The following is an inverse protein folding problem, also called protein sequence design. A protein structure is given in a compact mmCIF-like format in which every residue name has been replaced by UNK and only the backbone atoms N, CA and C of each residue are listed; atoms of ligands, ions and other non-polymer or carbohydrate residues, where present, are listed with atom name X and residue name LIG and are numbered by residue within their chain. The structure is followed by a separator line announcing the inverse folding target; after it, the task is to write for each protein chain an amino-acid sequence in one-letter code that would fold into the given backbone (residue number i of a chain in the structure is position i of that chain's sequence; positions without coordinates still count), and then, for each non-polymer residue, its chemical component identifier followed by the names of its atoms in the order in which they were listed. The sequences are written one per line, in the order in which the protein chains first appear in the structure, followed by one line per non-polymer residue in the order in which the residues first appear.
data_IF_432820811720
#
_entry.id   IF_432820811720
#
_cell.length_a   1.000
_cell.length_b   1.000
_cell.length_c   1.000
_cell.angle_alpha   90.00
_cell.angle_beta   90.00
_cell.angle_gamma   90.00
#
_symmetry.space_group_name_H-M   'P 1'
#
loop_
_entity.id
_entity.type
_entity.pdbx_description
1 polymer ?
#
# COMPACT_ATOMS: atom_id res chain seq x y z
N UNK A 1 -12.47 15.40 8.30
CA UNK A 1 -11.53 15.60 7.48
C UNK A 1 -12.06 14.58 5.81
N UNK A 2 -12.64 15.07 4.82
CA UNK A 2 -12.85 14.13 3.90
C UNK A 2 -12.03 12.93 3.68
N UNK A 3 -11.74 12.47 4.06
CA UNK A 3 -10.89 10.49 3.58
C UNK A 3 -11.10 10.69 1.79
N UNK A 4 -10.01 11.37 1.08
CA UNK A 4 -10.32 11.09 -0.73
C UNK A 4 -9.22 10.02 -0.79
N UNK A 5 -9.97 9.19 -0.14
CA UNK A 5 -9.06 7.73 -1.15
C UNK A 5 -10.56 6.72 -1.11
N UNK A 6 -10.34 5.86 -1.96
CA UNK A 6 -11.15 4.67 -2.78
C UNK A 6 -10.19 3.49 -1.99
N UNK A 7 -11.47 2.52 -1.93
CA UNK A 7 -10.94 1.05 -1.72
C UNK A 7 -10.04 0.63 -2.50
N UNK A 8 -10.26 0.85 -3.81
CA UNK A 8 -9.05 0.66 -4.86
C UNK A 8 -7.88 0.97 -4.45
N UNK A 9 -7.81 2.25 -3.68
CA UNK A 9 -6.58 2.47 -3.29
C UNK A 9 -5.64 1.83 -2.34
N UNK A 10 -6.75 0.98 -1.34
CA UNK A 10 -6.49 0.57 -0.17
C UNK A 10 -6.32 -0.92 -0.56
N UNK A 11 -6.59 -1.32 -1.72
CA UNK A 11 -5.96 -2.53 -2.77
C UNK A 11 -4.76 -2.50 -3.01
N UNK A 12 -4.64 -1.46 -3.73
CA UNK A 12 -3.06 -1.18 -4.44
C UNK A 12 -2.72 -1.03 -3.27
N UNK A 13 -2.32 -0.51 -2.20
CA UNK A 13 -1.69 -0.59 -0.65
C UNK A 13 -1.41 -1.77 -0.33
N UNK A 14 -2.59 -2.92 0.07
CA UNK A 14 -2.42 -4.06 0.44
C UNK A 14 -1.54 -5.08 -0.68
N UNK A 15 -1.82 -5.27 -1.89
CA UNK A 15 -0.88 -5.65 -2.79
C UNK A 15 0.80 -5.34 -2.71
N UNK A 16 1.02 -4.08 -2.70
CA UNK A 16 2.67 -3.40 -2.94
C UNK A 16 2.92 -3.79 -1.01
N UNK A 17 2.48 -4.33 0.55
CA UNK A 17 2.75 -4.70 0.84
C UNK A 17 2.73 -6.25 1.02
N UNK A 18 1.96 -6.93 0.53
CA UNK A 18 2.07 -7.82 0.32
C UNK A 18 3.33 -8.54 -0.93
N UNK A 19 3.67 -7.94 -1.30
CA UNK A 19 4.44 -8.51 -2.22
C UNK A 19 5.94 -7.92 -2.16
N UNK A 20 5.95 -6.58 -1.42
CA UNK A 20 6.73 -5.76 -1.53
C UNK A 20 7.74 -4.99 -2.40
N UNK A 21 7.13 -5.04 -3.45
CA UNK A 21 7.76 -4.58 -5.04
C UNK A 21 6.41 -4.21 -5.77
N UNK A 22 6.92 -2.68 -6.17
CA UNK A 22 5.82 -2.36 -7.01
C UNK A 22 5.21 -2.60 -7.86
N UNK A 23 6.24 -3.47 -8.76
CA UNK A 23 6.17 -3.87 -10.33
C UNK A 23 5.60 -5.47 -10.06
N UNK A 24 5.57 -6.02 -9.28
CA UNK A 24 4.94 -7.37 -8.50
C UNK A 24 3.46 -7.12 -7.98
N UNK A 25 3.24 -6.27 -6.97
CA UNK A 25 2.13 -6.11 -6.84
C UNK A 25 1.19 -5.26 -7.70
N UNK A 26 1.46 -4.25 -8.97
CA UNK A 26 0.78 -4.03 -10.07
C UNK A 26 0.49 -5.35 -10.63
N UNK A 27 1.21 -6.29 -11.12
CA UNK A 27 0.71 -7.19 -11.70
C UNK A 27 -0.20 -8.34 -11.23
N UNK A 28 0.00 -8.23 -9.77
CA UNK A 28 -1.20 -8.82 -8.67
C UNK A 28 -2.79 -8.42 -8.89
N UNK A 29 -2.96 -7.07 -9.62
CA UNK A 29 -3.87 -6.40 -9.19
C UNK A 29 -4.53 -5.58 -10.92
N UNK A 30 -3.75 -6.69 -11.78
CA UNK A 30 -3.87 -6.19 -13.39
C UNK A 30 -3.89 -4.36 -13.47
N UNK A 31 -2.52 -4.06 -12.53
CA UNK A 31 -2.29 -2.41 -12.93
C UNK A 31 -1.02 -2.38 -13.61
N UNK A 32 -0.68 -1.61 -14.29
CA UNK A 32 0.53 -0.61 -14.79
C UNK A 32 1.31 -0.55 -13.48
N UNK A 33 2.37 -0.38 -13.41
CA UNK A 33 3.57 0.17 -12.53
C UNK A 33 3.08 1.58 -12.10
N UNK A 34 3.00 2.46 -12.99
CA UNK A 34 2.67 4.01 -13.18
C UNK A 34 1.02 3.81 -12.46
N UNK A 35 -0.08 3.42 -12.82
CA UNK A 35 -0.96 3.69 -12.11
C UNK A 35 -0.79 2.93 -10.80
N UNK A 36 -0.06 2.25 -9.98
CA UNK A 36 -0.06 1.68 -9.05
C UNK A 36 0.60 2.98 -8.06
N UNK A 37 1.64 3.31 -8.71
CA UNK A 37 1.99 4.85 -8.29
C UNK A 37 1.04 5.84 -7.88
N UNK A 38 0.38 5.90 -8.90
CA UNK A 38 -0.60 7.33 -8.27
C UNK A 38 -1.66 6.75 -7.73
N UNK A 39 -1.92 5.60 -7.41
CA UNK A 39 -2.53 5.29 -7.01
C UNK A 39 -2.06 5.36 -5.23
N UNK A 40 -1.33 5.04 -4.72
CA UNK A 40 -0.21 4.89 -3.36
C UNK A 40 -0.28 6.48 -3.07
N UNK A 41 0.35 7.32 -3.90
CA UNK A 41 0.97 8.65 -4.26
C UNK A 41 -0.65 9.65 -3.31
N UNK A 42 -1.92 9.44 -3.88
CA UNK A 42 -3.16 9.80 -3.99
C UNK A 42 -3.62 8.95 -2.18
N UNK A 43 -3.31 7.90 -1.82
CA UNK A 43 -3.49 7.56 -0.80
C UNK A 43 -2.55 8.53 0.19
N UNK A 44 -1.67 7.84 -0.35
CA UNK A 44 -0.23 9.39 0.80
C UNK A 44 -0.81 11.02 1.38
N UNK A 45 -1.06 11.01 0.04
CA UNK A 45 -1.72 12.70 0.24
C UNK A 45 -3.15 12.44 1.36
N UNK A 46 -3.80 12.17 0.63
CA UNK A 46 -5.00 11.73 1.53
C UNK A 46 -5.15 11.21 2.96
N UNK A 47 -3.94 10.74 3.13
CA UNK A 47 -3.61 10.42 4.79
C UNK A 47 -2.42 11.64 5.06
N UNK A 48 -1.79 12.23 4.88
CA UNK A 48 -0.93 13.81 4.66
C UNK A 48 0.12 12.79 5.28
N UNK A 49 0.78 11.73 4.88
CA UNK A 49 2.12 10.98 5.49
C UNK A 49 2.37 10.18 4.33
N UNK A 50 3.78 9.55 4.04
CA UNK A 50 4.60 8.72 3.42
C UNK A 50 4.42 7.58 3.88
N UNK A 51 3.86 6.43 2.94
CA UNK A 51 3.50 5.29 3.42
C UNK A 51 5.06 4.35 2.53
N UNK A 52 5.44 5.07 1.42
CA UNK A 52 6.41 4.48 0.42
C UNK A 52 7.75 5.65 0.47
N UNK A 53 9.11 5.27 0.44
CA UNK A 53 10.04 5.87 0.19
C UNK A 53 10.46 5.24 -1.18
N UNK A 54 10.60 6.45 -2.02
CA UNK A 54 11.03 6.10 -3.98
C UNK A 54 12.20 5.49 -4.30
N UNK A 55 12.91 5.23 -3.02
CA UNK A 55 14.85 4.15 -2.74
C UNK A 55 14.32 3.02 -2.43
N UNK A 56 13.75 1.86 -3.11
CA UNK A 56 13.92 0.34 -3.71
C UNK A 56 14.22 -0.37 -2.67
N UNK A 57 14.32 0.06 -0.95
CA UNK A 57 14.75 -1.31 -0.39
C UNK A 57 14.51 -1.41 1.25
N UNK A 58 13.64 -0.21 1.94
CA UNK A 58 12.84 -0.94 3.10
C UNK A 58 11.56 0.08 2.93
N UNK A 59 10.44 -0.89 3.72
CA UNK A 59 9.57 -0.19 4.00
C UNK A 59 9.41 0.00 5.74
N UNK A 60 10.07 0.98 5.96
CA UNK A 60 9.65 1.35 7.63
C UNK A 60 8.21 1.99 7.85
N UNK A 61 7.37 1.06 8.64
CA UNK A 61 6.34 1.04 8.62
C UNK A 61 6.50 2.63 10.42
N UNK A 62 5.89 3.48 9.97
CA UNK A 62 5.21 4.31 11.12
C UNK A 62 4.30 3.78 11.64
N UNK A 63 4.28 4.10 12.90
CA UNK A 63 3.61 3.67 13.94
C UNK A 63 2.15 3.08 13.83
N UNK A 64 1.08 3.78 12.87
CA UNK A 64 0.09 3.54 12.20
C UNK A 64 0.11 2.28 11.29
N UNK A 65 1.03 1.29 10.93
CA UNK A 65 1.34 0.41 9.98
C UNK A 65 1.40 -0.68 11.27
N UNK A 66 2.17 -0.41 12.06
CA UNK A 66 2.29 -2.03 13.44
C UNK A 66 0.56 -2.38 13.71
N UNK A 67 -0.52 -1.35 14.08
CA UNK A 67 -1.80 -0.96 14.47
C UNK A 67 -2.49 -1.83 12.71
N UNK A 68 -2.36 -1.66 11.71
CA UNK A 68 -2.26 -1.93 10.38
C UNK A 68 -2.49 -3.53 10.40
N UNK A 69 -1.49 -3.73 10.63
CA UNK A 69 -0.88 -5.34 10.40
C UNK A 69 -1.75 -6.30 11.34
N UNK A 70 -1.98 -5.44 12.64
CA UNK A 70 -2.68 -6.11 13.84
C UNK A 70 -4.19 -6.35 13.29
N UNK A 71 -4.58 -5.39 12.68
CA UNK A 71 -6.03 -5.60 12.44
C UNK A 71 -6.11 -6.19 10.79
N UNK A 72 -5.25 -6.25 9.96
CA UNK A 72 -5.42 -7.12 8.99
C UNK A 72 -4.99 -8.55 8.86
N UNK A 73 -4.00 -8.90 9.88
CA UNK A 73 -3.42 -9.95 10.59
C UNK A 73 -4.21 -10.98 10.54
N UNK A 74 -5.54 -11.03 10.47
CA UNK A 74 -6.32 -12.30 10.70
C UNK A 74 -6.66 -13.00 8.98
N UNK A 75 -6.24 -12.81 7.57
CA UNK A 75 -6.29 -13.17 6.89
C UNK A 75 -5.06 -13.39 5.62
N UNK A 76 -3.80 -13.74 6.60
CA UNK A 76 -2.97 -14.04 5.80
C UNK A 76 -2.23 -15.47 5.86
N UNK A 77 -3.23 -16.13 5.74
CA UNK A 77 -2.92 -17.69 5.84
C UNK A 77 -2.36 -18.71 4.68
N UNK A 78 -1.05 -18.93 5.21
CA UNK A 78 -0.40 -19.81 4.34
C UNK A 78 -1.37 -20.51 3.27
N UNK A 79 -0.66 -20.27 2.27
CA UNK A 79 -0.54 -21.54 1.08
C UNK A 79 0.90 -21.37 0.23
#
# INVERSE_FOLDING_TARGET
MPVNFDLNDLYAFRALVEYGNFRRAAESICLSQSALSRRIEKLESALGIKLFDRTTRRVTPDALWANLCRAFGSAAGKR
#
